data_IF_011371506669
#
_entry.id   IF_011371506669
#
_cell.length_a   1.000
_cell.length_b   1.000
_cell.length_c   1.000
_cell.angle_alpha   90.00
_cell.angle_beta   90.00
_cell.angle_gamma   90.00
#
_symmetry.space_group_name_H-M   'P 1'
#
loop_
_entity.id
_entity.type
_entity.pdbx_description
1 polymer ?
#
# COMPACT_ATOMS: atom_id res chain seq x y z
N UNK A 1 -18.93 7.55 1.67
CA UNK A 1 -19.16 5.99 1.29
C UNK A 1 -17.98 5.62 0.37
N UNK A 2 -17.03 4.80 0.45
CA UNK A 2 -15.52 4.16 -0.40
C UNK A 2 -15.74 3.08 -1.55
N UNK A 3 -15.44 3.37 -2.25
CA UNK A 3 -15.12 1.87 -2.90
C UNK A 3 -13.84 1.22 -3.29
N UNK A 4 -13.55 0.18 -3.46
CA UNK A 4 -12.13 -0.53 -3.46
C UNK A 4 -11.54 -0.27 -5.33
N UNK A 5 -10.51 -0.33 -4.95
CA UNK A 5 -9.68 0.68 -6.30
C UNK A 5 -9.74 -0.78 -7.79
N UNK A 6 -10.08 -1.69 -7.52
CA UNK A 6 -10.08 -2.71 -8.62
C UNK A 6 -10.88 -2.34 -9.83
N UNK A 7 -11.45 -1.26 -9.86
CA UNK A 7 -12.60 -1.08 -11.24
C UNK A 7 -12.86 0.38 -11.07
N UNK A 8 -11.34 0.85 -11.46
CA UNK A 8 -11.34 2.25 -11.86
C UNK A 8 -10.69 3.04 -13.11
N UNK A 9 -11.01 4.41 -13.65
CA UNK A 9 -10.83 4.73 -14.77
C UNK A 9 -9.16 5.00 -14.64
N UNK A 10 -8.58 5.20 -15.91
CA UNK A 10 -6.53 5.38 -15.83
C UNK A 10 -6.38 6.74 -15.51
N UNK A 11 -6.96 7.94 -15.56
CA UNK A 11 -7.43 9.19 -15.50
C UNK A 11 -6.93 9.21 -13.50
N UNK A 12 -7.70 8.58 -12.74
CA UNK A 12 -7.81 8.16 -11.60
C UNK A 12 -6.59 7.70 -11.08
N UNK A 13 -5.90 6.95 -11.43
CA UNK A 13 -4.56 6.05 -11.20
C UNK A 13 -3.53 7.15 -11.23
N UNK A 14 -3.30 7.71 -11.96
CA UNK A 14 -2.46 8.71 -11.89
C UNK A 14 -2.54 10.06 -11.24
N UNK A 15 -3.32 10.30 -10.60
CA UNK A 15 -3.96 11.28 -9.54
C UNK A 15 -3.40 10.27 -8.14
N UNK A 16 -4.41 9.22 -7.74
CA UNK A 16 -3.48 8.29 -6.70
C UNK A 16 -2.51 8.01 -6.90
N UNK A 17 -1.62 7.61 -8.07
CA UNK A 17 0.02 7.61 -7.49
C UNK A 17 0.91 8.97 -6.74
N UNK A 18 0.06 9.95 -7.58
CA UNK A 18 1.46 11.28 -7.47
C UNK A 18 0.89 11.27 -5.58
N UNK A 19 -0.45 11.32 -5.32
CA UNK A 19 -0.89 11.53 -3.71
C UNK A 19 -0.51 9.87 -3.01
N UNK A 20 -0.10 8.77 -3.06
CA UNK A 20 0.46 7.98 -2.54
C UNK A 20 1.88 8.27 -2.94
N UNK A 21 2.62 8.21 -3.93
CA UNK A 21 3.69 8.77 -3.74
C UNK A 21 4.58 9.97 -2.73
N UNK A 22 3.39 10.99 -2.19
CA UNK A 22 3.54 11.47 -1.20
C UNK A 22 3.05 10.18 -0.04
N UNK A 23 3.30 9.16 0.11
CA UNK A 23 3.41 8.34 1.22
C UNK A 23 4.61 8.50 2.13
N UNK A 24 5.23 8.97 1.43
CA UNK A 24 6.59 10.20 2.44
C UNK A 24 5.71 10.77 3.72
N UNK A 25 4.59 11.15 3.63
CA UNK A 25 4.51 11.61 5.02
C UNK A 25 3.81 10.88 5.70
N UNK A 26 3.94 9.21 5.53
CA UNK A 26 3.26 8.39 6.98
C UNK A 26 4.71 8.05 7.22
N UNK A 27 5.61 7.76 6.41
CA UNK A 27 6.69 7.57 6.51
C UNK A 27 7.68 8.22 7.16
N UNK A 28 7.51 9.28 6.60
CA UNK A 28 8.16 11.05 7.73
C UNK A 28 7.68 10.89 9.01
N UNK A 29 6.69 10.71 9.34
CA UNK A 29 6.21 10.05 10.78
C UNK A 29 6.90 9.35 11.33
N UNK A 30 7.78 8.55 10.62
CA UNK A 30 8.22 7.47 11.43
C UNK A 30 6.93 6.02 11.80
N UNK A 31 6.05 5.90 10.55
CA UNK A 31 5.66 4.95 10.95
C UNK A 31 5.49 4.12 9.52
N UNK A 32 4.86 2.82 9.41
CA UNK A 32 4.98 2.43 8.27
C UNK A 32 4.20 0.72 8.37
N UNK A 33 3.28 0.64 7.14
CA UNK A 33 2.02 0.05 7.12
C UNK A 33 1.90 -1.84 6.65
N UNK A 34 2.74 -1.91 6.30
CA UNK A 34 3.30 -3.48 6.15
C UNK A 34 2.07 -4.42 5.16
N UNK A 35 1.09 -3.60 4.66
CA UNK A 35 0.14 -4.79 3.99
C UNK A 35 -0.74 -3.46 3.04
N UNK A 36 0.32 -2.85 2.22
CA UNK A 36 -0.74 -1.44 1.57
C UNK A 36 -0.87 -2.77 -0.16
N UNK A 37 -2.24 -2.74 -0.22
CA UNK A 37 -2.89 -3.69 -1.18
C UNK A 37 -4.11 -2.92 -1.83
N UNK A 38 -4.47 -3.15 -2.99
CA UNK A 38 -5.82 -2.50 -3.50
C UNK A 38 -6.89 -2.47 -2.52
N UNK A 39 -7.28 -3.66 -2.27
CA UNK A 39 -7.91 -3.86 -1.44
C UNK A 39 -8.10 -3.23 -0.39
N UNK A 40 -6.70 -2.53 0.23
CA UNK A 40 -6.48 -1.65 1.64
C UNK A 40 -6.61 0.09 1.60
N UNK A 41 -6.98 -0.03 -0.24
CA UNK A 41 -6.99 1.90 -0.34
C UNK A 41 -8.07 1.86 -0.93
N UNK A 42 -8.76 2.95 -0.53
CA UNK A 42 -9.72 3.75 -0.29
C UNK A 42 -10.01 4.88 -1.02
N UNK A 43 -11.13 4.86 -2.23
CA UNK A 43 -11.25 6.19 -2.62
C UNK A 43 -12.25 6.85 -2.44
N UNK A 44 -12.43 8.25 -2.88
CA UNK A 44 -13.85 8.86 -2.70
C UNK A 44 -14.77 8.55 -4.02
N UNK A 45 -15.79 7.87 -3.67
CA UNK A 45 -17.06 7.50 -4.33
C UNK A 45 -17.46 8.65 -5.65
N UNK A 46 -17.53 9.71 -5.79
CA UNK A 46 -17.12 10.42 -6.57
C UNK A 46 -16.23 10.98 -7.52
N UNK A 47 -15.25 9.77 -7.06
CA UNK A 47 -13.82 10.17 -7.97
C UNK A 47 -12.95 11.42 -7.75
N UNK A 48 -13.30 12.16 -6.62
CA UNK A 48 -12.18 13.63 -7.04
C UNK A 48 -10.78 13.52 -6.02
N UNK A 49 -10.10 13.66 -5.92
CA UNK A 49 -9.01 13.35 -5.93
C UNK A 49 -8.82 13.17 -4.30
N UNK A 50 -7.62 12.22 -3.96
CA UNK A 50 -7.68 11.62 -2.24
C UNK A 50 -8.03 10.21 -2.06
N UNK A 51 -7.00 9.92 -1.22
CA UNK A 51 -7.11 8.05 -1.01
C UNK A 51 -7.34 8.15 0.28
N UNK A 52 -7.23 7.08 1.48
CA UNK A 52 -7.26 6.29 2.21
C UNK A 52 -6.46 5.03 2.65
N UNK A 53 -5.93 4.94 3.26
CA UNK A 53 -5.48 3.53 3.10
C UNK A 53 -6.29 3.28 4.89
N UNK A 54 -6.22 1.74 5.18
CA UNK A 54 -6.99 0.61 6.01
C UNK A 54 -6.38 -0.54 6.41
N UNK A 55 -7.00 -1.16 7.00
CA UNK A 55 -6.30 -1.92 7.50
C UNK A 55 -5.03 -2.22 8.18
N UNK A 56 -4.94 -1.32 9.69
CA UNK A 56 -3.74 -0.98 9.84
C UNK A 56 -3.05 -2.10 11.02
N UNK A 57 -3.36 -3.25 10.97
CA UNK A 57 -2.90 -4.49 11.94
C UNK A 57 -1.80 -4.74 11.96
N UNK A 58 -1.03 -4.48 11.01
CA UNK A 58 0.57 -4.47 10.39
C UNK A 58 1.28 -3.73 10.91
N UNK A 59 0.65 -2.23 11.16
CA UNK A 59 1.37 -1.43 10.62
C UNK A 59 1.75 -1.04 12.75
N UNK A 60 2.58 0.11 12.24
CA UNK A 60 3.52 0.70 14.09
C UNK A 60 4.51 1.72 13.49
N UNK A 61 5.97 1.58 14.22
CA UNK A 61 7.02 2.31 14.30
C UNK A 61 8.01 1.58 13.41
N UNK A 62 8.89 2.50 12.38
CA UNK A 62 9.49 1.98 12.02
C UNK A 62 10.58 1.55 12.60
N UNK A 63 11.58 0.21 12.44
CA UNK A 63 12.13 -0.75 13.15
C UNK A 63 11.56 -0.94 14.59
N UNK A 64 10.72 -0.98 14.30
CA UNK A 64 9.48 -1.47 15.55
C UNK A 64 8.61 -2.29 14.78
N UNK A 65 7.96 -1.93 14.20
CA UNK A 65 6.99 -2.85 13.57
C UNK A 65 7.38 -4.34 13.25
N UNK A 66 6.82 -5.43 13.32
CA UNK A 66 6.98 -6.51 12.48
C UNK A 66 5.92 -7.64 12.02
N UNK A 67 5.98 -8.36 10.92
CA UNK A 67 4.85 -9.32 10.38
C UNK A 67 4.36 -10.13 11.51
N UNK A 68 2.92 -10.53 11.57
CA UNK A 68 2.54 -11.68 12.09
C UNK A 68 3.37 -12.85 11.72
N UNK A 69 2.98 -13.87 12.59
CA UNK A 69 3.25 -15.04 12.33
C UNK A 69 2.39 -15.52 11.33
N UNK A 70 2.57 -16.42 10.22
CA UNK A 70 1.91 -17.27 9.07
C UNK A 70 1.46 -16.39 8.16
N UNK A 71 2.65 -15.70 7.47
CA UNK A 71 2.45 -14.37 6.67
C UNK A 71 2.26 -14.94 5.36
N UNK A 72 1.14 -15.13 4.87
CA UNK A 72 0.75 -15.77 3.11
C UNK A 72 1.68 -15.07 2.47
N UNK A 73 2.81 -15.89 1.73
CA UNK A 73 3.67 -15.97 0.37
C UNK A 73 3.13 -16.60 -0.60
N UNK A 74 2.66 -16.03 -1.67
CA UNK A 74 2.24 -17.13 -2.46
C UNK A 74 1.74 -16.38 -4.11
N UNK A 75 1.39 -17.03 -5.01
CA UNK A 75 1.02 -16.85 -6.39
C UNK A 75 -0.09 -15.61 -6.24
N UNK A 76 -0.92 -15.88 -5.33
CA UNK A 76 -2.36 -15.43 -5.39
C UNK A 76 -1.96 -13.86 -4.64
N UNK A 77 -0.92 -13.69 -3.89
CA UNK A 77 -0.70 -12.34 -2.79
C UNK A 77 0.96 -12.27 -2.91
N UNK A 78 1.39 -11.67 -4.01
CA UNK A 78 3.14 -11.46 -3.86
C UNK A 78 3.35 -10.41 -2.97
N UNK A 79 3.99 -10.80 -2.17
CA UNK A 79 4.91 -9.51 -1.44
C UNK A 79 6.60 -9.39 -1.60
N UNK A 80 7.00 -8.45 -1.07
CA UNK A 80 8.47 -7.86 -1.05
C UNK A 80 9.12 -9.00 -0.59
N UNK A 81 10.55 -9.36 -0.89
CA UNK A 81 11.40 -9.91 -0.26
C UNK A 81 11.66 -9.72 1.11
N UNK A 82 11.68 -10.33 2.42
CA UNK A 82 12.12 -9.85 3.80
C UNK A 82 10.92 -9.55 4.23
N UNK A 83 9.32 -9.24 3.37
CA UNK A 83 7.93 -9.48 3.85
C UNK A 83 7.43 -11.07 4.81
N UNK A 84 8.36 -11.14 5.76
CA UNK A 84 8.14 -12.72 5.91
C UNK A 84 8.06 -12.80 7.69
N UNK A 85 7.40 -13.71 8.45
CA UNK A 85 7.53 -14.25 9.74
C UNK A 85 8.04 -13.39 10.52
N UNK A 86 7.56 -12.80 11.61
CA UNK A 86 8.79 -11.83 12.16
C UNK A 86 9.61 -10.84 12.26
N UNK A 87 9.70 -10.97 10.60
CA UNK A 87 10.74 -9.59 10.39
C UNK A 87 10.24 -8.27 10.27
N UNK A 88 11.18 -7.19 10.54
CA UNK A 88 10.55 -5.87 10.45
C UNK A 88 10.19 -5.59 9.30
N UNK A 89 8.75 -4.80 9.76
CA UNK A 89 8.04 -4.10 8.36
C UNK A 89 8.82 -2.56 7.89
N UNK A 90 9.22 -2.84 6.95
CA UNK A 90 9.83 -2.11 6.12
C UNK A 90 9.75 -0.80 5.55
N UNK A 91 10.31 0.48 4.77
CA UNK A 91 9.31 1.82 4.20
C UNK A 91 9.32 0.96 2.80
N UNK A 92 10.60 0.23 3.02
CA UNK A 92 10.66 0.08 1.11
C UNK A 92 9.50 -1.45 0.73
N UNK A 93 9.24 -1.65 2.16
CA UNK A 93 7.87 -3.24 1.68
C UNK A 93 7.01 -2.38 1.45
N UNK A 94 6.31 -1.01 1.67
CA UNK A 94 5.43 -0.54 1.00
C UNK A 94 5.26 -0.26 0.07
N UNK A 95 6.62 0.30 -0.33
CA UNK A 95 6.75 1.05 -1.34
C UNK A 95 6.35 0.15 -2.40
N UNK A 96 7.19 -1.02 -2.51
CA UNK A 96 7.30 -2.30 -3.41
C UNK A 96 5.76 -2.48 -3.58
N UNK A 97 5.07 -2.61 -2.71
CA UNK A 97 3.89 -3.42 -2.40
C UNK A 97 2.81 -2.41 -3.76
N UNK A 98 3.27 -0.85 -3.12
CA UNK A 98 2.10 0.11 -3.79
C UNK A 98 3.12 0.25 -5.61
N UNK A 99 4.18 -0.19 -5.77
CA UNK A 99 4.46 0.02 -7.31
C UNK A 99 4.12 -1.58 -7.82
N UNK A 100 3.85 -2.50 -7.36
CA UNK A 100 3.02 -3.70 -7.73
C UNK A 100 1.65 -3.63 -8.29
N UNK A 101 0.66 -2.78 -7.19
CA UNK A 101 -0.30 -2.46 -7.43
C UNK A 101 -0.48 -1.61 -8.50
N UNK A 102 1.00 -0.43 -8.92
CA UNK A 102 0.71 0.63 -10.00
C UNK A 102 2.14 0.69 -10.39
N UNK A 103 2.41 -0.53 -12.01
CA UNK A 103 3.35 -0.44 -12.53
C UNK A 103 3.86 0.59 -12.95
N UNK A 104 5.14 0.94 -13.35
CA UNK A 104 5.63 2.26 -13.95
C UNK A 104 5.08 2.08 -15.23
N UNK A 105 4.33 2.86 -16.47
CA UNK A 105 3.75 2.29 -17.45
C UNK A 105 2.42 2.43 -17.76
N UNK A 106 1.80 2.48 -16.68
CA UNK A 106 0.48 1.89 -16.88
C UNK A 106 -0.64 2.51 -17.18
N UNK A 107 -0.13 4.12 -17.44
CA UNK A 107 -0.79 4.63 -18.54
C UNK A 107 0.20 5.32 -19.33
N UNK A 108 -0.26 5.40 -20.82
CA UNK A 108 0.32 5.94 -21.97
C UNK A 108 -0.63 6.12 -23.02
#
# INVERSE_FOLDING_TARGET
MITVVSRILPSLTLIMMRSLRNSSLFHRGGYVHGDIRDTNIMVKKDFSPGFMLVDFDWSGTIGEARYPVNVYQGERLWRPDGAEDGQLVMPEHDMQMLYAIFPEGTFV
#
